data_IF_644268468848
#
_entry.id   IF_644268468848
#
_cell.length_a   1.000
_cell.length_b   1.000
_cell.length_c   1.000
_cell.angle_alpha   90.00
_cell.angle_beta   90.00
_cell.angle_gamma   90.00
#
_symmetry.space_group_name_H-M   'P 1'
#
loop_
_entity.id
_entity.type
_entity.pdbx_description
1 polymer ?
#
# COMPACT_ATOMS: atom_id res chain seq x y z
N UNK A 1 -1.90 4.25 12.79
CA UNK A 1 -2.41 4.79 11.17
C UNK A 1 -2.43 3.68 10.25
N UNK A 2 -3.59 3.14 9.38
CA UNK A 2 -3.38 1.83 8.59
C UNK A 2 -3.45 2.95 6.84
N UNK A 3 -1.94 2.06 6.73
CA UNK A 3 -1.85 2.77 5.24
C UNK A 3 -2.29 1.93 4.06
N UNK A 4 -3.06 1.65 3.03
CA UNK A 4 -3.11 0.83 1.88
C UNK A 4 -2.16 1.40 0.59
N UNK A 5 -1.05 0.08 0.00
CA UNK A 5 -0.27 0.30 -1.40
C UNK A 5 -1.04 -0.51 -1.95
N UNK A 6 -1.45 0.23 -3.39
CA UNK A 6 -2.01 -0.89 -4.13
C UNK A 6 -1.50 -0.93 -5.66
N UNK A 7 -0.53 -2.28 -6.17
CA UNK A 7 0.12 -2.19 -7.41
C UNK A 7 -0.82 -2.00 -8.54
N UNK A 8 -2.11 -3.16 -7.93
CA UNK A 8 -3.20 -3.37 -9.36
C UNK A 8 -3.89 -2.10 -9.90
N UNK A 9 -4.36 -2.39 -10.94
CA UNK A 9 -5.01 -1.37 -11.48
C UNK A 9 -6.33 -1.45 -11.45
N UNK A 10 -6.81 -2.48 -10.90
CA UNK A 10 -8.36 -3.01 -10.96
C UNK A 10 -8.57 -3.13 -9.30
N UNK A 11 -7.79 -2.38 -8.30
CA UNK A 11 -7.90 -3.06 -6.58
C UNK A 11 -9.46 -1.77 -6.31
N UNK A 12 -9.32 -0.55 -6.97
CA UNK A 12 -10.98 0.72 -6.45
C UNK A 12 -11.98 -0.10 -7.83
N UNK A 13 -11.91 -1.41 -8.37
CA UNK A 13 -13.44 -2.11 -8.36
C UNK A 13 -13.55 -3.45 -7.47
N UNK A 14 -12.88 -3.35 -6.11
CA UNK A 14 -13.19 -4.75 -5.39
C UNK A 14 -14.14 -4.58 -4.96
N UNK A 15 -15.51 -5.68 -4.67
CA UNK A 15 -16.55 -5.73 -3.55
C UNK A 15 -15.71 -4.79 -2.52
N UNK A 16 -14.91 -5.68 -1.73
CA UNK A 16 -14.23 -5.38 -0.27
C UNK A 16 -13.48 -4.24 -0.48
N UNK A 17 -13.28 -3.07 -0.70
CA UNK A 17 -12.43 -2.14 -1.15
C UNK A 17 -12.29 -1.59 0.17
N UNK A 18 -11.20 -1.49 0.66
CA UNK A 18 -10.68 -0.80 1.63
C UNK A 18 -9.54 0.20 1.84
N UNK A 19 -9.89 1.81 1.93
CA UNK A 19 -8.85 2.45 1.40
C UNK A 19 -7.99 2.88 3.14
N UNK A 20 -7.82 2.37 4.03
CA UNK A 20 -7.59 3.20 5.32
C UNK A 20 -7.54 3.85 5.45
N UNK A 21 -6.35 4.87 6.30
CA UNK A 21 -6.57 6.15 6.63
C UNK A 21 -5.87 6.83 5.83
N UNK A 22 -4.72 6.28 4.83
CA UNK A 22 -3.83 7.06 3.69
C UNK A 22 -4.06 5.61 2.45
N UNK A 23 -4.12 6.20 1.65
CA UNK A 23 -3.74 5.19 0.16
C UNK A 23 -3.03 5.72 -1.10
N UNK A 24 -1.93 4.89 -1.23
CA UNK A 24 -1.20 5.12 -2.37
C UNK A 24 -1.74 4.07 -3.55
N UNK A 25 -2.69 4.33 -4.28
CA UNK A 25 -3.06 3.49 -5.87
C UNK A 25 -1.82 3.99 -6.65
N UNK A 26 -1.83 2.60 -7.30
CA UNK A 26 -1.55 2.81 -9.13
C UNK A 26 -2.88 3.32 -10.08
N UNK A 27 -2.25 3.98 -10.65
CA UNK A 27 -2.87 4.78 -11.69
C UNK A 27 -3.40 4.09 -12.37
N UNK A 28 -4.98 4.13 -12.49
CA UNK A 28 -5.65 3.07 -13.04
C UNK A 28 -7.28 4.51 -13.23
N UNK A 29 -8.07 4.17 -13.96
CA UNK A 29 -9.96 4.65 -14.18
C UNK A 29 -10.48 4.35 -12.95
N UNK A 30 -10.50 2.85 -12.27
CA UNK A 30 -11.02 2.16 -11.33
C UNK A 30 -10.40 2.87 -9.99
N UNK A 31 -9.07 3.23 -9.79
CA UNK A 31 -8.14 3.51 -8.92
C UNK A 31 -8.55 4.96 -8.16
N UNK A 32 -8.79 5.96 -9.54
CA UNK A 32 -8.97 7.28 -9.48
C UNK A 32 -10.42 7.45 -8.93
N UNK A 33 -11.39 6.24 -9.72
CA UNK A 33 -12.71 6.79 -9.19
C UNK A 33 -12.53 5.90 -7.59
N UNK A 34 -12.55 5.55 -6.89
CA UNK A 34 -12.21 5.36 -5.64
C UNK A 34 -11.55 5.99 -5.30
N UNK A 35 -10.56 6.70 -5.09
CA UNK A 35 -9.63 7.80 -4.24
C UNK A 35 -10.93 8.86 -4.44
N UNK A 36 -11.23 9.24 -5.58
CA UNK A 36 -12.73 10.74 -5.72
C UNK A 36 -13.70 10.18 -4.83
N UNK A 37 -14.20 9.15 -4.66
CA UNK A 37 -14.99 8.96 -3.56
C UNK A 37 -14.50 8.77 -2.24
N UNK A 38 -13.66 8.32 -1.55
CA UNK A 38 -13.28 8.57 -0.66
C UNK A 38 -12.66 9.94 -0.40
N UNK A 39 -12.21 10.94 -0.97
CA UNK A 39 -11.92 12.11 -0.88
C UNK A 39 -13.24 13.16 -0.37
N UNK A 40 -14.62 12.53 -0.96
CA UNK A 40 -15.12 13.08 -1.13
C UNK A 40 -16.05 13.05 0.37
N UNK A 41 -15.99 11.48 0.79
CA UNK A 41 -16.75 11.10 2.00
C UNK A 41 -16.18 11.37 3.08
N UNK A 42 -14.61 11.10 3.27
CA UNK A 42 -13.97 11.15 4.50
C UNK A 42 -12.76 11.91 5.23
N UNK A 43 -12.73 12.80 4.15
CA UNK A 43 -11.37 14.11 4.23
C UNK A 43 -10.17 13.14 4.42
N UNK A 44 -9.71 12.62 3.03
CA UNK A 44 -8.82 11.95 3.20
C UNK A 44 -7.72 12.88 3.54
N UNK A 45 -6.29 11.90 4.08
CA UNK A 45 -5.52 12.29 4.07
C UNK A 45 -4.35 12.86 3.35
N UNK A 46 -4.20 14.14 3.51
CA UNK A 46 -3.69 15.02 2.38
C UNK A 46 -2.29 14.15 1.34
N UNK A 47 -2.01 13.36 2.22
CA UNK A 47 -0.61 12.59 1.66
C UNK A 47 -1.27 11.24 0.81
N UNK A 48 -2.16 10.62 0.96
CA UNK A 48 -3.02 9.96 0.18
C UNK A 48 -2.92 10.35 -1.65
N UNK A 49 -2.53 9.55 -2.40
CA UNK A 49 -1.89 9.75 -3.73
C UNK A 49 -2.34 8.68 -4.77
N UNK A 50 -2.39 9.23 -6.13
CA UNK A 50 -2.61 8.19 -6.96
C UNK A 50 -0.58 8.27 -7.90
N UNK A 51 0.00 6.92 -8.37
CA UNK A 51 1.33 6.80 -8.90
C UNK A 51 1.57 6.20 -10.37
N UNK A 52 1.88 6.56 -11.40
CA UNK A 52 2.52 6.24 -12.33
C UNK A 52 3.21 4.39 -12.40
N UNK A 53 2.24 3.62 -13.23
CA UNK A 53 3.27 2.36 -12.92
C UNK A 53 4.15 3.05 -14.50
N UNK A 54 5.30 2.26 -14.15
CA UNK A 54 5.88 1.69 -15.26
C UNK A 54 6.12 1.15 -16.49
N UNK A 55 4.70 0.79 -16.17
CA UNK A 55 4.64 -0.82 -17.27
C UNK A 55 5.21 -1.93 -17.30
N UNK A 56 6.19 -1.82 -16.04
CA UNK A 56 7.16 -2.70 -15.94
C UNK A 56 6.63 -3.89 -14.58
N UNK A 57 7.05 -4.96 -14.73
CA UNK A 57 6.79 -6.14 -13.69
C UNK A 57 7.15 -5.19 -12.34
N UNK A 58 6.28 -4.90 -11.42
CA UNK A 58 6.94 -4.39 -9.44
C UNK A 58 7.93 -5.27 -9.08
N UNK A 59 9.04 -4.55 -8.89
CA UNK A 59 10.08 -5.23 -8.27
C UNK A 59 10.35 -4.92 -6.90
N UNK A 60 10.34 -5.73 -5.93
CA UNK A 60 11.19 -5.58 -4.51
C UNK A 60 11.22 -4.25 -4.38
N UNK A 61 12.29 -3.89 -5.04
CA UNK A 61 12.53 -2.41 -4.80
C UNK A 61 11.99 -1.16 -4.87
N UNK A 62 11.03 -1.56 -5.93
CA UNK A 62 9.77 -0.46 -6.04
C UNK A 62 8.88 -0.30 -4.92
N UNK A 63 8.82 -1.59 -4.40
CA UNK A 63 8.19 -1.77 -2.97
C UNK A 63 8.58 -1.22 -1.84
N UNK A 64 9.65 -1.52 -1.61
CA UNK A 64 10.65 -1.12 -0.39
C UNK A 64 10.63 0.84 -0.44
N UNK A 65 10.82 1.49 -1.55
CA UNK A 65 11.17 2.43 -2.05
C UNK A 65 9.44 3.21 -1.80
N UNK A 66 8.34 2.55 -2.02
CA UNK A 66 7.24 2.98 -1.70
C UNK A 66 7.20 2.97 -0.14
N UNK A 67 7.63 1.55 0.66
CA UNK A 67 7.34 1.75 2.14
C UNK A 67 7.97 2.82 2.48
N UNK A 68 9.15 3.03 2.07
CA UNK A 68 9.76 4.51 2.50
C UNK A 68 9.76 5.68 2.39
N UNK A 69 8.69 5.95 1.36
CA UNK A 69 7.80 7.11 1.43
C UNK A 69 7.13 7.05 2.59
N UNK A 70 5.86 5.84 2.85
CA UNK A 70 5.10 5.65 3.69
C UNK A 70 5.91 6.31 4.93
N UNK A 71 6.90 5.89 5.44
CA UNK A 71 7.52 6.15 6.46
C UNK A 71 7.84 7.34 6.69
N UNK A 72 8.57 8.31 5.60
CA UNK A 72 8.57 10.02 5.45
C UNK A 72 7.44 10.39 5.21
N UNK A 73 6.01 10.03 5.05
CA UNK A 73 4.95 11.26 5.22
C UNK A 73 3.93 10.52 6.57
N UNK A 74 4.35 9.52 7.15
CA UNK A 74 3.10 8.62 7.85
C UNK A 74 4.24 8.26 8.96
N UNK A 75 5.26 9.17 9.80
CA UNK A 75 5.91 7.82 10.73
C UNK A 75 5.79 7.15 11.73
N UNK A 76 4.45 7.69 11.68
CA UNK A 76 3.27 7.10 13.08
C UNK A 76 2.39 5.66 12.69
N UNK A 77 2.54 5.45 10.89
CA UNK A 77 2.08 4.02 10.68
C UNK A 77 2.30 2.80 11.67
N UNK A 78 0.72 2.19 11.65
CA UNK A 78 0.99 1.07 13.13
C UNK A 78 0.59 -0.33 12.25
N UNK A 79 -0.06 -0.18 11.02
CA UNK A 79 0.32 -1.50 9.78
C UNK A 79 -0.30 -0.56 8.14
N UNK A 80 0.67 -1.29 6.99
CA UNK A 80 0.04 -1.26 6.00
C UNK A 80 0.06 -2.84 5.20
N UNK A 81 -0.83 -2.34 4.11
CA UNK A 81 -1.42 -3.37 3.36
C UNK A 81 -1.07 -3.12 1.95
N UNK A 82 -0.09 -4.03 1.39
CA UNK A 82 0.09 -3.87 0.22
C UNK A 82 -0.35 -4.82 -0.76
N UNK A 83 -1.04 -4.75 -1.70
CA UNK A 83 -2.02 -5.10 -2.56
C UNK A 83 -1.53 -4.90 -4.10
N UNK A 84 -1.72 -6.66 -4.48
CA UNK A 84 -1.18 -6.85 -6.03
C UNK A 84 0.46 -7.32 -6.16
N UNK A 85 1.26 -7.35 -4.86
CA UNK A 85 2.74 -7.88 -4.99
C UNK A 85 2.89 -9.04 -3.96
N UNK A 86 3.06 -10.31 -4.33
CA UNK A 86 2.98 -11.45 -3.58
C UNK A 86 4.21 -11.12 -2.61
N UNK A 87 4.80 -11.77 -0.98
CA UNK A 87 5.88 -11.39 -0.72
C UNK A 87 6.88 -12.26 -0.86
N UNK A 88 7.95 -11.83 -1.53
CA UNK A 88 8.79 -12.87 -2.01
C UNK A 88 9.77 -13.02 -1.18
N UNK A 89 10.58 -13.71 -0.91
CA UNK A 89 11.88 -14.30 -0.01
C UNK A 89 12.40 -12.95 0.46
N UNK A 90 13.05 -12.08 -0.31
CA UNK A 90 14.15 -11.24 -0.62
C UNK A 90 13.50 -10.08 0.11
N UNK A 91 12.21 -9.50 -0.19
CA UNK A 91 11.47 -8.85 0.42
C UNK A 91 10.96 -9.31 1.99
N UNK A 92 11.01 -10.07 1.83
CA UNK A 92 10.41 -10.59 3.45
C UNK A 92 12.10 -10.24 4.21
N UNK A 93 12.72 -11.15 4.09
CA UNK A 93 13.98 -11.15 4.41
C UNK A 93 14.74 -9.55 4.91
N UNK A 94 14.31 -8.60 3.65
CA UNK A 94 14.53 -7.42 4.24
C UNK A 94 13.75 -6.82 5.41
N UNK A 95 12.52 -7.11 5.19
CA UNK A 95 11.13 -6.54 6.13
C UNK A 95 11.65 -6.89 7.38
N UNK A 96 11.99 -8.51 8.15
CA UNK A 96 12.20 -8.78 8.67
C UNK A 96 13.46 -8.29 9.31
N UNK A 97 14.26 -8.45 8.84
CA UNK A 97 15.51 -7.30 9.27
C UNK A 97 15.15 -5.88 10.09
N UNK A 98 14.32 -5.12 9.52
CA UNK A 98 13.53 -4.30 10.49
C UNK A 98 12.73 -4.63 11.33
N UNK A 99 12.74 -5.92 11.87
CA UNK A 99 11.86 -6.04 12.71
C UNK A 99 10.33 -5.91 12.53
N UNK A 100 9.62 -6.01 11.12
CA UNK A 100 8.43 -5.64 10.33
C UNK A 100 7.20 -7.21 10.75
N UNK A 101 6.71 -7.16 11.57
CA UNK A 101 5.41 -8.42 11.05
C UNK A 101 5.09 -8.85 9.98
N UNK A 102 5.29 -9.78 9.08
CA UNK A 102 4.50 -9.90 8.13
C UNK A 102 3.48 -10.70 8.00
N UNK A 103 2.02 -10.58 7.57
CA UNK A 103 1.19 -11.43 7.24
C UNK A 103 0.88 -11.42 5.27
N UNK A 104 1.16 -12.82 4.80
CA UNK A 104 0.11 -13.10 3.46
C UNK A 104 -1.06 -12.56 3.62
N UNK A 105 -1.58 -11.94 2.49
CA UNK A 105 -2.90 -11.77 2.07
C UNK A 105 -3.03 -11.79 1.01
N UNK A 106 -3.66 -12.55 -0.01
CA UNK A 106 -3.56 -12.72 -1.45
C UNK A 106 -4.96 -11.95 -2.14
N UNK A 107 -4.25 -10.84 -2.66
CA UNK A 107 -3.10 -10.75 -3.85
C UNK A 107 -1.45 -10.02 -3.14
N UNK A 108 -1.52 -10.02 -1.73
CA UNK A 108 -0.24 -9.24 -1.50
C UNK A 108 -0.35 -10.04 -0.04
N UNK A 109 0.26 -8.63 0.75
CA UNK A 109 0.58 -9.12 2.45
C UNK A 109 0.06 -7.36 3.25
N UNK A 110 0.30 -7.87 4.22
CA UNK A 110 0.36 -6.61 5.45
C UNK A 110 1.51 -6.87 6.45
N UNK A 111 2.02 -5.48 6.32
CA UNK A 111 3.13 -5.21 7.12
C UNK A 111 2.33 -4.74 8.74
N UNK A 112 3.15 -4.98 9.80
CA UNK A 112 2.68 -4.55 11.38
C UNK A 112 3.88 -4.43 11.92
N UNK A 113 3.94 -2.95 12.64
CA UNK A 113 5.13 -2.48 13.48
C UNK A 113 4.96 -3.43 14.75
N UNK A 114 5.61 -4.15 14.59
CA UNK A 114 5.82 -5.40 16.17
C UNK A 114 5.93 -3.50 17.92
N UNK A 115 4.75 -3.35 18.00
CA UNK A 115 4.46 -2.25 19.17
C UNK A 115 5.11 -3.11 20.22
N UNK A 116 6.35 -3.42 20.63
CA UNK A 116 6.84 -3.93 22.07
C UNK A 116 5.96 -2.96 23.39
#
# INVERSE_FOLDING_TARGET
MHVVIAFTPDYGATDDLELGDAFWLVDSPANRAAAEVQRRERGTDPNSAIFRSTGAPVTPDDVLAMLGNVDLHHPDWTSITVVGVPPTSDLLGHLHSQRLATEAKAPGFVLRRNID
#
